data_IF_790939402947
#
_entry.id   IF_790939402947
#
_cell.length_a   1.000
_cell.length_b   1.000
_cell.length_c   1.000
_cell.angle_alpha   90.00
_cell.angle_beta   90.00
_cell.angle_gamma   90.00
#
_symmetry.space_group_name_H-M   'P 1'
#
loop_
_entity.id
_entity.type
_entity.pdbx_description
1 polymer ?
#
# COMPACT_ATOMS: atom_id res chain seq x y z
N UNK A 1 15.92 -0.61 -11.54
CA UNK A 1 15.48 0.54 -12.80
C UNK A 1 16.80 1.03 -12.45
N UNK A 2 17.16 1.28 -13.90
CA UNK A 2 17.91 3.02 -14.01
C UNK A 2 16.60 3.64 -13.98
N UNK A 3 17.01 5.09 -13.01
CA UNK A 3 16.98 5.98 -12.53
C UNK A 3 16.79 7.34 -13.42
N UNK A 4 16.12 7.89 -13.74
CA UNK A 4 15.95 9.35 -14.79
C UNK A 4 15.12 10.37 -14.31
N UNK A 5 15.22 11.67 -14.89
CA UNK A 5 14.37 12.77 -14.32
C UNK A 5 13.10 12.75 -14.95
N UNK A 6 13.16 11.48 -15.40
CA UNK A 6 11.01 11.25 -16.32
C UNK A 6 10.13 11.38 -14.85
N UNK A 7 9.76 12.15 -14.42
CA UNK A 7 8.48 12.06 -13.82
C UNK A 7 7.25 11.32 -13.96
N UNK A 8 6.83 11.30 -15.44
CA UNK A 8 5.46 10.34 -15.77
C UNK A 8 6.34 9.28 -15.88
N UNK A 9 7.52 8.86 -16.23
CA UNK A 9 7.68 7.50 -15.84
C UNK A 9 7.40 7.13 -14.39
N UNK A 10 8.23 7.66 -13.72
CA UNK A 10 8.31 7.61 -12.07
C UNK A 10 6.69 7.30 -11.64
N UNK A 11 5.88 7.86 -12.09
CA UNK A 11 4.95 8.68 -11.66
C UNK A 11 3.74 7.13 -11.89
N UNK A 12 4.32 6.68 -13.14
CA UNK A 12 3.78 5.19 -13.97
C UNK A 12 4.26 3.91 -13.04
N UNK A 13 5.45 3.87 -12.76
CA UNK A 13 5.90 2.77 -12.70
C UNK A 13 5.65 2.92 -10.58
N UNK A 14 5.31 3.75 -9.61
CA UNK A 14 4.69 3.76 -8.67
C UNK A 14 3.44 3.20 -8.36
N UNK A 15 2.73 4.10 -9.56
CA UNK A 15 0.99 3.16 -9.79
C UNK A 15 0.88 1.99 -9.89
N UNK A 16 2.10 1.36 -10.90
CA UNK A 16 2.02 -0.13 -11.34
C UNK A 16 2.76 -0.88 -9.98
N UNK A 17 3.45 -0.31 -9.45
CA UNK A 17 4.14 -0.84 -7.69
C UNK A 17 2.52 -0.94 -6.57
N UNK A 18 2.03 0.19 -6.55
CA UNK A 18 0.93 0.21 -5.62
C UNK A 18 -0.04 -0.52 -6.08
N UNK A 19 -0.71 -0.79 -7.07
CA UNK A 19 -1.21 -1.93 -7.94
C UNK A 19 -1.24 -3.51 -7.04
N UNK A 20 0.29 -3.83 -7.32
CA UNK A 20 0.76 -4.91 -6.82
C UNK A 20 0.43 -5.30 -5.04
N UNK A 21 0.86 -4.06 -4.68
CA UNK A 21 0.47 -4.28 -3.36
C UNK A 21 -1.04 -3.83 -2.55
N UNK A 22 -1.61 -3.80 -3.49
CA UNK A 22 -3.11 -3.45 -3.35
C UNK A 22 -3.33 -5.51 -3.66
N UNK A 23 -2.92 -5.55 -4.73
CA UNK A 23 -3.24 -7.06 -4.99
C UNK A 23 -2.82 -8.49 -3.60
N UNK A 24 -1.72 -7.66 -2.83
CA UNK A 24 -1.04 -8.48 -1.72
C UNK A 24 -2.00 -8.36 -0.29
N UNK A 25 -2.61 -7.33 -0.21
CA UNK A 25 -3.16 -6.77 0.77
C UNK A 25 -5.01 -7.55 0.74
N UNK A 26 -5.31 -8.34 -0.80
CA UNK A 26 -6.49 -8.50 -0.85
C UNK A 26 -5.82 -10.46 -0.63
N UNK A 27 -4.72 -10.31 -0.76
CA UNK A 27 -4.42 -12.34 -0.86
C UNK A 27 -4.49 -12.50 0.94
N UNK A 28 -3.58 -11.39 1.48
CA UNK A 28 -4.04 -11.63 3.10
C UNK A 28 -5.09 -11.07 3.35
N UNK A 29 -5.97 -10.52 3.01
CA UNK A 29 -7.58 -10.46 3.38
C UNK A 29 -8.42 -11.79 2.91
N UNK A 30 -7.80 -12.71 2.14
CA UNK A 30 -8.28 -13.92 1.64
C UNK A 30 -7.66 -15.28 2.87
N UNK A 31 -6.60 -15.27 3.15
CA UNK A 31 -6.09 -15.74 4.27
C UNK A 31 -6.86 -15.39 5.15
N UNK A 32 -6.71 -14.67 6.31
CA UNK A 32 -7.60 -14.37 7.37
C UNK A 32 -8.87 -14.48 6.90
N UNK A 33 -9.86 -14.41 5.85
CA UNK A 33 -10.83 -15.02 5.56
C UNK A 33 -11.30 -16.61 6.00
N UNK A 34 -10.41 -17.30 6.08
CA UNK A 34 -10.35 -18.20 6.07
C UNK A 34 -10.82 -18.74 7.44
N UNK A 35 -10.32 -18.19 8.47
CA UNK A 35 -10.59 -18.57 10.02
C UNK A 35 -12.01 -17.33 10.57
N UNK A 36 -11.54 -16.31 9.77
CA UNK A 36 -12.93 -14.45 10.37
C UNK A 36 -13.65 -14.62 8.79
N UNK A 37 -14.93 -14.67 9.12
CA UNK A 37 -15.70 -13.90 8.05
C UNK A 37 -15.72 -12.49 7.68
N UNK A 38 -15.69 -12.45 6.11
CA UNK A 38 -15.47 -11.46 5.97
C UNK A 38 -16.53 -10.41 5.57
N UNK A 39 -16.77 -9.35 5.83
CA UNK A 39 -17.65 -8.06 5.33
C UNK A 39 -18.26 -8.39 4.60
N UNK A 40 -19.43 -7.92 3.89
CA UNK A 40 -20.40 -8.06 2.99
C UNK A 40 -19.64 -6.77 2.14
N UNK A 41 -19.50 -7.24 0.94
CA UNK A 41 -18.92 -6.77 -0.21
C UNK A 41 -17.62 -6.20 -0.36
N UNK A 42 -17.07 -7.74 0.66
CA UNK A 42 -15.09 -7.01 1.27
C UNK A 42 -14.55 -6.60 -0.93
N UNK A 43 -14.69 -7.57 -1.69
CA UNK A 43 -14.14 -7.22 -2.68
C UNK A 43 -14.38 -5.65 -3.40
N UNK A 44 -15.15 -5.20 -2.92
CA UNK A 44 -15.29 -4.01 -3.59
C UNK A 44 -15.29 -2.56 -2.75
N UNK A 45 -14.98 -2.71 -1.49
CA UNK A 45 -14.84 -1.83 -0.51
C UNK A 45 -13.12 -1.18 -0.90
N UNK A 46 -12.80 0.04 -0.08
CA UNK A 46 -11.67 0.60 -0.43
C UNK A 46 -10.85 0.12 0.36
N UNK A 47 -9.29 -0.37 -0.20
CA UNK A 47 -8.07 -0.94 0.21
C UNK A 47 -7.45 -0.25 1.61
N UNK A 48 -8.19 1.05 2.23
CA UNK A 48 -7.82 1.65 3.19
C UNK A 48 -8.29 0.84 4.49
N UNK A 49 -9.92 0.47 3.97
CA UNK A 49 -10.83 -0.45 5.26
C UNK A 49 -10.55 -2.35 4.42
N UNK A 50 -9.87 -2.44 3.77
CA UNK A 50 -9.49 -3.76 4.28
C UNK A 50 -8.11 -3.96 4.88
N UNK A 51 -7.47 -2.68 4.78
CA UNK A 51 -6.05 -2.80 5.60
C UNK A 51 -6.81 -2.94 7.37
N UNK A 52 -7.33 -2.00 7.53
CA UNK A 52 -8.31 -1.31 8.75
C UNK A 52 -8.97 -3.13 9.15
N UNK A 53 -9.76 -3.39 9.04
CA UNK A 53 -10.23 -5.35 8.79
C UNK A 53 -9.08 -6.20 9.11
N UNK A 54 -7.68 -6.13 8.22
CA UNK A 54 -6.87 -6.85 8.44
C UNK A 54 -6.09 -6.67 9.87
N UNK A 55 -5.98 -5.58 10.21
CA UNK A 55 -5.42 -4.97 11.53
C UNK A 55 -6.02 -5.59 12.64
N UNK A 56 -8.01 -5.15 12.72
CA UNK A 56 -8.14 -5.85 13.35
C UNK A 56 -8.39 -7.36 13.80
N UNK A 57 -8.42 -7.92 13.02
CA UNK A 57 -8.02 -9.48 12.43
C UNK A 57 -7.15 -10.27 12.93
N UNK A 58 -5.76 -9.52 12.24
CA UNK A 58 -4.44 -10.03 13.42
C UNK A 58 -4.39 -10.03 14.64
N UNK A 59 -5.18 -8.89 15.19
CA UNK A 59 -4.89 -8.58 16.72
C UNK A 59 -6.33 -9.52 17.79
N UNK A 60 -7.63 -9.78 16.35
CA UNK A 60 -8.30 -10.76 17.10
C UNK A 60 -7.70 -12.46 16.94
N UNK A 61 -6.37 -12.62 16.35
CA UNK A 61 -5.93 -13.69 16.14
C UNK A 61 -5.10 -14.25 17.57
N UNK A 62 -4.90 -12.97 17.64
CA UNK A 62 -3.93 -12.87 19.59
C UNK A 62 -2.84 -13.64 19.36
N UNK A 63 -1.92 -13.51 18.12
CA UNK A 63 -0.65 -14.30 18.22
C UNK A 63 0.49 -13.01 17.86
N UNK A 64 1.65 -13.09 18.55
CA UNK A 64 2.87 -12.68 18.97
C UNK A 64 3.57 -12.41 17.65
N UNK A 65 3.52 -13.70 17.16
CA UNK A 65 4.30 -13.77 15.69
C UNK A 65 4.15 -12.80 14.25
N UNK A 66 2.77 -12.27 14.89
CA UNK A 66 2.04 -11.54 13.36
C UNK A 66 2.04 -10.40 13.96
N UNK A 67 2.99 -9.36 14.60
CA UNK A 67 3.39 -8.12 15.04
C UNK A 67 4.13 -7.55 14.15
N UNK A 68 4.55 -8.31 13.41
CA UNK A 68 5.48 -8.16 12.10
C UNK A 68 4.88 -7.60 10.93
N UNK A 69 3.56 -7.90 10.95
CA UNK A 69 2.78 -7.88 9.76
C UNK A 69 1.49 -7.00 10.04
N UNK A 70 1.64 -6.48 11.39
CA UNK A 70 0.64 -5.15 11.91
C UNK A 70 1.55 -3.91 11.39
N UNK A 71 2.71 -4.56 11.83
CA UNK A 71 3.60 -2.92 11.72
C UNK A 71 3.81 -2.70 10.02
N UNK A 72 4.08 -3.77 9.07
CA UNK A 72 3.63 -3.78 7.80
C UNK A 72 2.50 -2.80 7.48
N UNK A 73 1.27 -3.51 7.69
CA UNK A 73 -0.04 -2.62 7.48
C UNK A 73 -0.17 -1.32 7.48
N UNK A 74 0.59 -0.93 8.79
CA UNK A 74 0.54 0.54 9.22
C UNK A 74 1.84 1.22 8.09
N UNK A 75 2.99 0.50 7.57
CA UNK A 75 3.42 1.03 6.52
C UNK A 75 2.75 1.62 5.42
N UNK A 76 1.87 0.64 4.96
CA UNK A 76 0.79 0.14 3.48
C UNK A 76 0.35 1.45 3.69
N UNK A 77 -0.50 1.89 4.33
CA UNK A 77 -1.10 2.58 4.64
C UNK A 77 -0.29 4.15 4.57
N UNK A 78 0.34 4.40 4.83
CA UNK A 78 1.19 5.25 4.73
C UNK A 78 2.04 5.57 3.49
N UNK A 79 2.08 4.65 2.67
CA UNK A 79 2.88 4.69 1.42
C UNK A 79 1.75 4.80 0.47
N UNK A 80 0.35 4.34 0.66
CA UNK A 80 -0.28 4.49 -0.51
C UNK A 80 -1.51 6.20 -0.26
N UNK A 81 -1.17 6.46 0.92
CA UNK A 81 -1.72 7.65 1.44
C UNK A 81 -1.08 8.77 0.56
N UNK A 82 0.58 8.46 0.24
CA UNK A 82 1.58 9.10 -0.24
C UNK A 82 1.49 9.51 -1.38
N UNK A 83 0.72 8.29 -2.43
CA UNK A 83 0.75 7.75 -3.51
C UNK A 83 -0.45 8.82 -3.84
N UNK A 84 -1.56 8.58 -2.85
CA UNK A 84 -2.73 9.08 -3.38
C UNK A 84 -2.40 10.67 -3.29
N UNK A 85 -1.73 11.07 -2.74
CA UNK A 85 -1.50 13.07 -2.71
C UNK A 85 -1.03 12.76 -4.39
N UNK A 86 0.10 12.35 -5.09
CA UNK A 86 0.56 12.38 -6.29
C UNK A 86 -0.29 12.75 -7.31
N UNK A 87 -1.24 11.67 -7.06
CA UNK A 87 -2.02 10.58 -8.15
C UNK A 87 -2.99 11.45 -8.15
N UNK A 88 -3.63 12.39 -7.01
CA UNK A 88 -4.73 13.11 -7.09
C UNK A 88 -4.42 14.27 -7.72
N UNK A 89 -3.32 14.58 -7.47
CA UNK A 89 -2.13 16.05 -7.80
C UNK A 89 -2.53 16.54 -9.33
N UNK A 90 -2.32 17.85 -9.45
CA UNK A 90 -2.34 18.00 -11.19
C UNK A 90 -0.54 18.20 -11.22
N UNK A 91 -0.46 17.76 -12.03
CA UNK A 91 0.74 17.54 -12.38
C UNK A 91 1.41 18.78 -13.77
N UNK A 92 1.84 19.33 -13.63
CA UNK A 92 2.40 20.79 -14.20
C UNK A 92 3.55 20.51 -15.13
N UNK A 93 3.57 20.63 -16.02
CA UNK A 93 5.05 20.47 -17.22
C UNK A 93 4.87 21.93 -18.05
N UNK A 94 6.16 22.63 -17.48
CA UNK A 94 6.63 23.48 -18.38
C UNK A 94 8.07 23.39 -18.88
N UNK A 95 7.84 24.21 -20.67
CA UNK A 95 9.20 24.06 -20.88
C UNK A 95 10.20 24.28 -20.76
N UNK A 96 10.64 25.46 -19.64
CA UNK A 96 11.14 26.06 -19.00
C UNK A 96 11.01 25.68 -17.40
N UNK A 97 10.37 25.15 -16.56
CA UNK A 97 10.51 25.41 -15.36
C UNK A 97 10.48 23.79 -15.03
N UNK A 98 10.72 23.15 -13.43
CA UNK A 98 10.73 21.91 -13.02
C UNK A 98 8.97 21.88 -13.02
N UNK A 99 8.84 20.09 -13.19
CA UNK A 99 7.52 19.97 -12.97
C UNK A 99 7.17 19.78 -11.67
N UNK A 100 5.95 20.74 -11.69
CA UNK A 100 5.34 20.89 -9.94
C UNK A 100 4.22 19.83 -10.08
N UNK A 101 3.83 19.56 -8.90
CA UNK A 101 2.52 18.69 -8.54
C UNK A 101 1.73 19.91 -7.50
N UNK A 102 0.51 20.36 -8.12
CA UNK A 102 -0.82 21.04 -7.35
C UNK A 102 -1.63 20.31 -6.86
N UNK A 103 -1.36 20.15 -5.63
CA UNK A 103 -2.62 18.89 -4.63
C UNK A 103 -3.90 19.91 -4.60
N UNK A 104 -5.01 19.09 -5.05
CA UNK A 104 -6.03 18.94 -5.20
C UNK A 104 -6.80 19.45 -4.04
N UNK A 105 -6.20 19.51 -2.73
CA UNK A 105 -6.95 19.60 -1.63
C UNK A 105 -6.58 21.02 -0.84
N UNK A 106 -7.77 21.47 -0.67
CA UNK A 106 -7.85 22.71 -0.30
C UNK A 106 -6.43 23.31 1.13
N UNK A 107 -6.00 24.31 0.89
CA UNK A 107 -4.71 24.80 1.51
C UNK A 107 -3.94 24.01 1.87
N UNK A 108 -3.54 23.11 0.55
CA UNK A 108 -2.18 22.44 0.12
C UNK A 108 -1.81 23.30 -0.36
N UNK A 109 -0.37 24.14 -0.16
CA UNK A 109 0.26 24.96 -1.40
C UNK A 109 0.94 24.32 -2.24
N UNK A 110 1.72 25.06 -3.48
CA UNK A 110 2.21 24.45 -4.38
C UNK A 110 3.58 23.56 -3.84
N UNK A 111 3.46 22.51 -4.47
CA UNK A 111 4.90 22.02 -4.40
C UNK A 111 5.82 21.39 -5.54
N UNK A 112 7.36 21.54 -5.57
CA UNK A 112 8.19 21.36 -6.75
C UNK A 112 8.01 19.57 -6.49
N UNK A 113 7.92 18.76 -7.33
CA UNK A 113 8.18 17.30 -7.02
C UNK A 113 9.41 17.09 -8.35
N UNK A 114 9.96 15.85 -7.40
CA UNK A 114 11.63 15.79 -7.96
C UNK A 114 11.30 14.19 -8.81
N UNK A 115 11.33 13.61 -9.95
CA UNK A 115 11.66 12.50 -10.14
C UNK A 115 11.67 11.31 -8.88
N UNK A 116 12.71 11.96 -9.06
CA UNK A 116 13.67 11.00 -7.76
C UNK A 116 12.88 10.68 -6.21
N UNK A 117 11.90 11.37 -6.14
CA UNK A 117 11.03 11.38 -4.52
C UNK A 117 10.34 10.24 -5.33
N UNK A 118 9.63 10.25 -6.77
CA UNK A 118 8.36 9.80 -6.71
C UNK A 118 8.80 8.02 -7.23
N UNK A 119 10.58 7.64 -7.74
CA UNK A 119 10.96 6.70 -8.10
C UNK A 119 11.30 6.04 -6.23
N UNK A 120 11.76 7.06 -5.64
CA UNK A 120 12.03 6.52 -3.68
C UNK A 120 10.63 5.50 -3.80
N UNK A 121 9.28 6.58 -3.53
CA UNK A 121 8.54 6.19 -2.91
C UNK A 121 8.15 4.82 -4.04
N UNK A 122 8.45 4.82 -5.10
CA UNK A 122 7.82 3.40 -5.98
C UNK A 122 8.64 2.46 -5.79
N UNK A 123 9.74 2.35 -5.21
CA UNK A 123 10.97 1.57 -4.66
C UNK A 123 10.77 0.86 -3.33
N UNK A 124 10.02 1.98 -2.26
CA UNK A 124 9.53 1.70 -0.76
C UNK A 124 7.86 0.89 -0.93
N UNK A 125 7.48 0.89 -2.06
CA UNK A 125 6.23 0.50 -2.51
C UNK A 125 6.37 -1.06 -2.91
N UNK A 126 7.45 -1.29 -3.84
CA UNK A 126 8.33 -2.59 -4.42
C UNK A 126 8.54 -3.34 -3.37
N UNK A 127 9.90 -2.67 -2.51
CA UNK A 127 10.26 -3.41 -1.45
C UNK A 127 9.17 -3.82 -0.38
N UNK A 128 7.70 -3.76 0.16
CA UNK A 128 6.96 -3.41 0.71
C UNK A 128 6.52 -4.82 0.28
N UNK A 129 5.80 -4.52 -1.01
CA UNK A 129 5.19 -5.69 -1.64
C UNK A 129 5.58 -6.98 -1.56
N UNK A 130 7.13 -7.16 -1.91
CA UNK A 130 7.73 -7.99 -1.80
C UNK A 130 7.78 -8.96 -0.88
N UNK A 131 8.09 -8.10 0.65
CA UNK A 131 8.15 -8.47 1.87
C UNK A 131 6.54 -9.06 2.53
N UNK A 132 5.69 -7.94 2.06
CA UNK A 132 4.33 -8.29 2.85
C UNK A 132 3.46 -9.84 3.45
N UNK A 133 3.80 -10.42 2.14
CA UNK A 133 3.43 -11.81 2.34
C UNK A 133 4.48 -13.32 2.13
N UNK A 134 5.87 -12.68 1.13
CA UNK A 134 6.82 -13.60 1.78
C UNK A 134 7.23 -13.77 2.87
N UNK A 135 7.07 -12.44 4.28
CA UNK A 135 8.07 -12.80 5.21
C UNK A 135 6.61 -13.52 6.33
N UNK A 136 5.37 -12.94 5.97
CA UNK A 136 4.51 -13.40 6.75
C UNK A 136 3.56 -14.74 6.71
N UNK A 137 3.40 -14.63 5.25
CA UNK A 137 2.49 -16.23 4.74
C UNK A 137 2.21 -17.14 5.94
N UNK A 138 4.23 -18.15 6.37
CA UNK A 138 3.63 -19.18 7.34
C UNK A 138 3.53 -18.93 8.79
N UNK A 139 3.93 -17.36 8.52
CA UNK A 139 3.13 -17.46 10.14
C UNK A 139 1.90 -16.87 10.66
N UNK A 140 1.29 -16.81 9.59
CA UNK A 140 -0.16 -16.21 8.81
C UNK A 140 -0.97 -17.59 9.04
N UNK A 141 -0.76 -18.77 8.39
CA UNK A 141 -1.08 -19.95 8.03
C UNK A 141 -0.96 -20.65 9.62
N UNK A 142 -0.02 -20.60 10.67
CA UNK A 142 0.20 -20.89 11.53
C UNK A 142 -0.53 -20.76 12.94
N UNK A 143 -0.41 -19.42 12.72
CA UNK A 143 -1.51 -18.58 13.50
C UNK A 143 -3.35 -18.64 13.51
N UNK A 144 -3.77 -19.09 12.08
CA UNK A 144 -4.70 -18.78 11.92
C UNK A 144 -5.26 -20.67 12.02
N UNK A 145 -4.25 -21.49 12.00
CA UNK A 145 -4.49 -23.08 11.70
C UNK A 145 -5.63 -23.86 13.22
N UNK A 146 -5.72 -22.88 14.29
CA UNK A 146 -6.06 -23.21 15.22
C UNK A 146 -7.67 -22.90 14.96
N UNK A 147 -8.06 -21.77 14.28
CA UNK A 147 -9.31 -20.93 14.22
C UNK A 147 -10.12 -21.24 12.93
N UNK A 148 -9.19 -22.04 11.92
CA UNK A 148 -9.61 -22.60 10.84
C UNK A 148 -10.51 -23.59 10.46
N UNK A 149 -9.99 -24.01 11.96
CA UNK A 149 -10.67 -25.85 12.58
C UNK A 149 -11.69 -25.53 13.87
N UNK A 150 -11.90 -24.57 13.89
CA UNK A 150 -12.85 -24.28 15.15
C UNK A 150 -14.36 -23.95 15.11
#
# INVERSE_FOLDING_TARGET
>A
MDRDEDLIRGVGYMVIQASHLEREIEELCRWLGLAFPRPEHHETIRVSDKIKWCKQKIKDANDHTLESLDKALDKTVNLLEKRNKLVHGQIYFASNAPEKIISTKKGVHERELLASEVYDLAENIFELHQSLLGENAFKLVEALKDKINA
#
